data_IF_871529994507
#
_entry.id   IF_871529994507
#
_cell.length_a   1.000
_cell.length_b   1.000
_cell.length_c   1.000
_cell.angle_alpha   90.00
_cell.angle_beta   90.00
_cell.angle_gamma   90.00
#
_symmetry.space_group_name_H-M   'P 1'
#
loop_
_entity.id
_entity.type
_entity.pdbx_description
1 polymer ?
#
# COMPACT_ATOMS: atom_id res chain seq x y z
N UNK A 1 -5.06 1.78 -2.26
CA UNK A 1 -6.45 1.79 -2.83
C UNK A 1 -6.44 1.26 -4.20
N UNK A 2 -5.49 0.86 -5.22
CA UNK A 2 -5.80 -0.31 -6.39
C UNK A 2 -5.93 -1.38 -6.04
N UNK A 3 -5.18 -2.13 -5.12
CA UNK A 3 -5.48 -3.25 -4.81
C UNK A 3 -7.24 -3.40 -4.30
N UNK A 4 -7.61 -2.38 -3.92
CA UNK A 4 -8.85 -2.49 -3.03
C UNK A 4 -10.48 -2.44 -4.05
N UNK A 5 -9.64 -1.80 -5.88
CA UNK A 5 -10.46 -1.51 -6.44
C UNK A 5 -11.14 -2.89 -7.19
N UNK A 6 -12.42 -2.56 -7.98
CA UNK A 6 -12.23 -3.62 -8.67
C UNK A 6 -11.64 -3.69 -9.90
N UNK A 7 -11.34 -4.90 -10.47
CA UNK A 7 -10.45 -5.48 -12.00
C UNK A 7 -10.69 -4.23 -12.94
N UNK A 8 -12.01 -3.92 -13.19
CA UNK A 8 -12.35 -3.56 -14.17
C UNK A 8 -11.64 -1.66 -13.65
N UNK A 9 -11.89 -0.95 -12.38
CA UNK A 9 -11.74 0.41 -12.47
C UNK A 9 -10.40 0.36 -11.95
N UNK A 10 -9.50 -0.66 -11.33
CA UNK A 10 -7.97 -0.71 -11.79
C UNK A 10 -7.40 -0.87 -13.22
N UNK A 11 -7.86 -1.58 -13.78
CA UNK A 11 -7.47 -1.52 -15.36
C UNK A 11 -7.56 -0.21 -15.98
N UNK A 12 -8.72 0.56 -16.02
CA UNK A 12 -9.24 1.71 -16.23
C UNK A 12 -8.49 2.96 -15.52
N UNK A 13 -7.88 2.83 -14.53
CA UNK A 13 -6.89 3.76 -13.93
C UNK A 13 -5.60 3.54 -14.37
N UNK A 14 -5.19 2.20 -14.36
CA UNK A 14 -3.86 1.73 -15.05
C UNK A 14 -3.64 2.68 -16.70
N UNK A 15 -4.59 2.09 -16.90
CA UNK A 15 -4.55 2.26 -18.54
C UNK A 15 -4.96 3.98 -19.30
N UNK A 16 -5.07 4.49 -18.01
CA UNK A 16 -4.75 6.31 -18.42
C UNK A 16 -3.69 7.11 -17.26
N UNK A 17 -2.96 6.23 -16.84
CA UNK A 17 -2.03 6.73 -15.85
C UNK A 17 -0.50 6.61 -16.49
N UNK A 18 0.48 7.61 -16.60
CA UNK A 18 1.22 7.98 -16.81
C UNK A 18 2.15 7.64 -15.43
N UNK A 19 3.08 6.63 -15.87
CA UNK A 19 4.36 6.10 -15.16
C UNK A 19 5.36 6.53 -15.45
N UNK A 20 6.86 6.70 -14.38
CA UNK A 20 7.61 7.72 -13.94
C UNK A 20 8.58 6.82 -13.58
N UNK A 21 9.95 6.43 -13.71
CA UNK A 21 10.99 5.65 -12.95
C UNK A 21 11.74 6.94 -12.24
N UNK A 22 11.34 7.11 -11.08
CA UNK A 22 12.04 7.67 -10.14
C UNK A 22 13.35 7.07 -9.43
N UNK A 23 13.19 5.32 -9.69
CA UNK A 23 14.81 5.10 -9.27
C UNK A 23 14.79 4.19 -10.27
N UNK A 24 15.56 3.50 -10.16
CA UNK A 24 15.79 1.73 -10.69
C UNK A 24 14.84 0.57 -10.34
N UNK A 25 14.22 0.98 -9.30
CA UNK A 25 13.00 0.20 -8.64
C UNK A 25 11.69 0.09 -8.66
N UNK A 26 11.45 1.68 -9.47
CA UNK A 26 10.00 2.40 -9.30
C UNK A 26 9.29 0.99 -10.45
N UNK A 27 8.08 0.93 -10.25
CA UNK A 27 7.13 -0.06 -11.17
C UNK A 27 6.67 1.11 -12.04
N UNK A 28 6.95 0.81 -13.26
CA UNK A 28 6.20 1.27 -13.94
C UNK A 28 5.36 0.70 -14.98
N UNK A 29 5.14 -0.61 -15.37
CA UNK A 29 3.91 -1.04 -16.64
C UNK A 29 3.23 -1.88 -15.31
N UNK A 30 1.93 -1.60 -15.94
CA UNK A 30 0.51 -2.31 -15.40
C UNK A 30 0.85 -4.20 -14.88
N UNK A 31 1.79 -4.19 -15.80
CA UNK A 31 2.14 -5.90 -15.74
C UNK A 31 3.30 -6.08 -14.76
N UNK A 32 4.11 -4.85 -14.15
CA UNK A 32 4.92 -5.12 -13.12
C UNK A 32 3.85 -4.95 -11.68
N UNK A 33 2.66 -4.17 -11.95
CA UNK A 33 2.24 -3.50 -10.50
C UNK A 33 1.36 -5.07 -10.16
N UNK A 34 0.67 -5.82 -10.99
CA UNK A 34 -0.01 -6.70 -11.06
C UNK A 34 0.48 -7.65 -9.66
N UNK A 35 1.49 -8.57 -10.06
CA UNK A 35 2.05 -9.48 -8.73
C UNK A 35 1.75 -8.74 -7.58
N UNK A 36 2.36 -7.05 -7.55
CA UNK A 36 2.16 -6.76 -6.18
C UNK A 36 0.70 -6.15 -5.79
N UNK A 37 -0.03 -5.99 -6.50
CA UNK A 37 -1.17 -5.89 -6.44
C UNK A 37 -2.31 -6.99 -5.46
N UNK A 38 -1.43 -8.07 -6.01
CA UNK A 38 -2.69 -9.27 -5.66
C UNK A 38 -1.84 -9.74 -4.20
N UNK A 39 -0.12 -9.53 -4.03
CA UNK A 39 0.51 -9.62 -2.86
C UNK A 39 -0.66 -8.68 -1.98
N UNK A 40 -0.43 -7.36 -1.95
CA UNK A 40 -1.21 -6.21 -1.27
C UNK A 40 -2.41 -7.10 -0.68
N UNK A 41 -3.45 -7.33 -1.52
CA UNK A 41 -4.71 -8.08 -1.49
C UNK A 41 -4.56 -8.98 -0.48
N UNK A 42 -3.21 -10.35 -1.05
CA UNK A 42 -3.47 -11.24 0.00
C UNK A 42 -2.85 -11.06 1.86
N UNK A 43 -1.99 -9.85 1.69
CA UNK A 43 -1.75 -9.78 3.29
C UNK A 43 -2.08 -8.66 3.87
N UNK A 44 -2.90 -7.48 3.05
CA UNK A 44 -3.39 -6.48 3.78
C UNK A 44 -2.88 -5.45 3.79
N UNK A 45 -1.67 -4.75 3.05
CA UNK A 45 -1.02 -3.78 4.12
C UNK A 45 -0.16 -3.57 2.66
N UNK A 46 0.82 -2.91 2.40
CA UNK A 46 1.29 -2.14 0.95
C UNK A 46 2.91 -1.93 1.12
N UNK A 47 3.96 -2.35 0.77
CA UNK A 47 5.35 -1.75 1.19
C UNK A 47 5.55 -1.25 -0.02
N UNK A 48 6.48 -0.02 -0.16
CA UNK A 48 7.31 0.34 -1.23
C UNK A 48 8.69 0.61 -0.47
N UNK A 49 9.58 -0.15 -1.49
CA UNK A 49 11.06 -0.41 -1.49
C UNK A 49 11.91 0.58 -2.09
N UNK A 50 12.31 1.62 -2.18
CA UNK A 50 12.80 2.58 -3.05
C UNK A 50 12.98 2.85 -4.23
N UNK A 51 11.02 2.63 -4.40
CA UNK A 51 10.58 3.27 -5.73
C UNK A 51 10.30 4.77 -5.86
N UNK A 52 10.24 5.50 -4.96
CA UNK A 52 10.16 6.84 -5.20
C UNK A 52 11.62 7.56 -4.73
N UNK A 53 12.48 7.00 -3.96
CA UNK A 53 13.99 7.78 -3.47
C UNK A 53 14.21 6.44 -3.22
N UNK A 54 15.49 5.97 -3.42
CA UNK A 54 16.11 5.18 -2.96
C UNK A 54 16.82 5.35 -1.25
N UNK A 55 16.70 4.31 -0.85
CA UNK A 55 17.13 4.18 0.98
C UNK A 55 15.35 4.62 1.66
N UNK A 56 14.46 4.89 0.88
CA UNK A 56 13.71 5.08 1.37
C UNK A 56 12.53 4.00 1.13
N UNK A 57 11.92 4.05 2.48
CA UNK A 57 10.73 2.67 2.57
C UNK A 57 9.61 2.94 3.22
N UNK A 58 8.49 2.26 3.01
CA UNK A 58 7.61 2.60 3.43
C UNK A 58 6.54 1.76 3.23
N UNK A 59 5.48 1.84 4.48
CA UNK A 59 4.34 0.62 4.74
C UNK A 59 3.01 1.26 4.96
N UNK A 60 1.87 0.72 4.29
CA UNK A 60 0.72 1.56 4.61
C UNK A 60 -0.48 0.53 4.56
N UNK A 61 -1.60 1.06 5.33
CA UNK A 61 -2.42 0.14 5.53
C UNK A 61 -3.61 0.52 5.33
N UNK A 62 -4.52 -0.04 5.26
CA UNK A 62 -6.48 0.50 4.89
C UNK A 62 -7.15 0.81 5.57
N UNK A 63 -7.38 2.40 5.64
CA UNK A 63 -8.52 2.52 6.31
C UNK A 63 -9.97 2.54 5.43
N UNK A 64 -10.49 1.53 6.61
CA UNK A 64 -12.06 1.04 5.60
C UNK A 64 -13.50 2.27 6.65
N UNK A 65 -14.45 2.75 5.73
CA UNK A 65 -15.37 3.48 6.54
C UNK A 65 -16.47 2.54 6.58
N UNK A 66 -17.69 2.58 6.95
CA UNK A 66 -18.97 1.99 7.80
C UNK A 66 -19.60 1.15 6.33
N UNK A 67 -18.96 1.62 5.11
CA UNK A 67 -19.18 0.75 4.23
C UNK A 67 -18.32 -0.57 3.81
N UNK A 68 -17.29 -0.29 4.41
CA UNK A 68 -16.33 -1.53 4.19
C UNK A 68 -15.56 -0.82 2.66
N UNK A 69 -15.56 0.01 1.96
CA UNK A 69 -14.64 0.31 1.38
C UNK A 69 -13.31 1.50 1.65
N UNK A 70 -12.26 1.38 1.16
CA UNK A 70 -11.49 1.71 1.32
C UNK A 70 -11.03 3.09 1.41
N UNK A 71 -11.38 3.88 2.19
CA UNK A 71 -11.59 5.44 2.05
C UNK A 71 -9.73 6.27 2.07
N UNK A 72 -9.08 5.86 3.23
CA UNK A 72 -7.91 6.45 3.79
C UNK A 72 -7.11 5.38 3.50
N UNK A 73 -5.64 6.09 3.97
CA UNK A 73 -4.80 5.24 4.21
C UNK A 73 -3.80 5.36 5.29
N UNK A 74 -3.26 4.78 6.20
CA UNK A 74 -2.08 4.99 7.23
C UNK A 74 -1.05 4.70 6.98
N UNK A 75 -0.05 5.18 7.11
CA UNK A 75 1.51 4.91 6.47
C UNK A 75 2.28 5.42 7.02
N UNK A 76 3.90 4.83 7.07
CA UNK A 76 5.04 5.47 7.68
C UNK A 76 5.74 5.24 6.17
N UNK A 77 6.74 6.60 6.47
CA UNK A 77 7.89 6.12 5.59
C UNK A 77 8.95 6.79 6.16
N UNK A 78 10.31 6.17 5.72
CA UNK A 78 11.59 6.61 6.63
C UNK A 78 12.74 5.82 6.02
N UNK A 79 13.61 5.89 6.58
CA UNK A 79 15.24 5.50 6.05
C UNK A 79 15.39 3.61 6.66
N UNK A 80 14.75 2.98 6.76
CA UNK A 80 14.64 1.90 7.13
C UNK A 80 15.87 1.12 6.70
N UNK A 81 16.54 0.25 6.95
CA UNK A 81 17.12 -0.35 6.31
C UNK A 81 17.10 -1.63 5.24
N UNK A 82 16.32 -1.97 5.90
CA UNK A 82 15.54 -3.23 4.56
C UNK A 82 14.05 -3.74 4.81
N UNK A 83 13.58 -3.94 4.01
CA UNK A 83 12.28 -4.56 4.44
C UNK A 83 12.07 -5.24 5.85
N UNK A 84 12.59 -6.41 5.84
CA UNK A 84 12.80 -7.80 6.20
C UNK A 84 13.58 -7.01 7.94
N UNK A 85 14.07 -5.40 8.41
CA UNK A 85 14.76 -5.09 9.37
C UNK A 85 13.66 -5.48 10.47
N UNK A 86 13.90 -5.46 11.47
CA UNK A 86 13.33 -5.75 12.88
C UNK A 86 12.56 -4.38 12.83
N UNK A 87 13.09 -2.87 13.06
CA UNK A 87 12.46 -1.46 12.86
C UNK A 87 11.50 -1.77 11.94
N UNK A 88 11.37 -2.23 10.24
CA UNK A 88 10.44 -1.95 9.19
C UNK A 88 9.35 -3.29 9.33
N UNK A 89 9.58 -4.56 10.37
CA UNK A 89 8.84 -4.94 10.78
C UNK A 89 7.52 -4.95 11.86
N UNK A 90 8.28 -4.07 13.30
CA UNK A 90 7.67 -3.38 13.92
C UNK A 90 6.78 -2.66 13.14
N UNK A 91 7.16 -1.11 12.24
CA UNK A 91 6.63 -0.35 11.90
C UNK A 91 5.38 -1.06 10.88
N UNK A 92 5.48 -1.77 10.23
CA UNK A 92 4.37 -2.57 9.58
C UNK A 92 3.17 -3.42 10.60
N UNK A 93 3.57 -4.05 11.27
CA UNK A 93 2.48 -4.20 12.56
C UNK A 93 1.50 -3.17 12.50
N UNK A 94 2.61 -2.11 13.46
CA UNK A 94 1.99 -1.22 14.21
C UNK A 94 1.41 -0.68 12.98
N UNK A 95 1.60 0.14 11.85
CA UNK A 95 0.38 0.57 10.94
C UNK A 95 -0.70 -0.24 10.89
N UNK A 96 -0.67 -1.70 10.53
CA UNK A 96 -1.80 -2.59 10.55
C UNK A 96 -2.64 -2.14 11.06
N UNK A 97 -2.24 -2.11 12.75
CA UNK A 97 -3.05 -1.95 14.20
C UNK A 97 -3.82 -0.74 13.96
N UNK A 98 -2.88 0.31 13.78
CA UNK A 98 -3.25 1.63 13.44
C UNK A 98 -4.61 2.22 12.23
N UNK A 99 -4.10 1.00 11.32
CA UNK A 99 -5.37 0.78 10.39
C UNK A 99 -6.93 0.56 10.78
N UNK A 100 -6.29 -0.36 11.55
CA UNK A 100 -7.89 -1.48 12.16
C UNK A 100 -8.26 -0.36 13.41
N UNK A 101 -7.38 0.03 14.14
CA UNK A 101 -8.17 0.99 14.79
C UNK A 101 -9.09 2.06 14.58
N UNK A 102 -8.18 2.80 13.53
CA UNK A 102 -8.58 4.34 12.77
C UNK A 102 -10.03 3.61 11.94
N UNK A 103 -10.14 2.38 11.21
CA UNK A 103 -10.98 2.21 10.64
C UNK A 103 -12.59 1.61 11.38
N UNK A 104 -12.49 0.92 12.84
CA UNK A 104 -13.18 0.40 13.92
C UNK A 104 -14.13 1.88 14.13
N UNK A 105 -13.23 2.98 14.68
CA UNK A 105 -13.36 4.26 15.40
C UNK A 105 -14.17 4.82 14.35
N UNK A 106 -13.99 4.87 13.00
CA UNK A 106 -15.36 5.44 11.82
C UNK A 106 -16.05 4.54 11.56
N UNK A 107 -16.17 3.56 11.93
CA UNK A 107 -17.71 2.80 11.91
C UNK A 107 -17.11 1.26 11.04
N UNK A 108 -16.25 0.81 10.89
CA UNK A 108 -15.99 -0.22 9.76
C UNK A 108 -16.69 -1.41 11.06
N UNK A 109 -17.33 -2.10 10.78
CA UNK A 109 -17.54 -3.62 11.09
C UNK A 109 -17.07 -4.94 10.17
N UNK A 110 -16.20 -5.58 10.99
CA UNK A 110 -16.13 -7.13 9.30
C UNK A 110 -16.92 -7.67 10.02
#
# INVERSE_FOLDING_TARGET
>A
FLANLSQAECRRLLSISEFKAYTPHTLITPEQLQPELQKIREQGYAVENGEFKVGLRSVSAPVRDATGEVRYAVGVVGMFRQVYSEDFLLATRLVCEAGDDISRAIGYRP
#
